data_IF_798012066758
#
_entry.id   IF_798012066758
#
_cell.length_a   1.000
_cell.length_b   1.000
_cell.length_c   1.000
_cell.angle_alpha   90.00
_cell.angle_beta   90.00
_cell.angle_gamma   90.00
#
_symmetry.space_group_name_H-M   'P 1'
#
loop_
_entity.id
_entity.type
_entity.pdbx_description
1 polymer ?
#
# COMPACT_ATOMS: atom_id res chain seq x y z
N UNK A 1 2.13 4.78 12.61
CA UNK A 1 2.28 3.70 12.34
C UNK A 1 0.44 3.13 12.36
N UNK A 2 0.03 3.02 13.91
CA UNK A 2 -1.14 2.23 14.13
C UNK A 2 -2.60 2.52 13.13
N UNK A 3 -2.24 3.81 12.48
CA UNK A 3 -3.20 4.28 11.30
C UNK A 3 -3.32 2.99 10.05
N UNK A 4 -2.15 2.35 10.20
CA UNK A 4 -2.08 2.00 8.68
C UNK A 4 -2.10 0.10 9.17
N UNK A 5 -2.35 0.26 9.92
CA UNK A 5 -2.16 -1.53 11.30
C UNK A 5 -3.51 -2.06 10.26
N UNK A 6 -3.66 -2.92 10.01
CA UNK A 6 -5.36 -3.81 9.28
C UNK A 6 -5.48 -4.45 10.97
N UNK A 7 -6.87 -4.70 11.54
CA UNK A 7 -7.62 -4.70 12.66
C UNK A 7 -8.11 -3.87 13.75
N UNK A 8 -7.17 -2.43 13.52
CA UNK A 8 -7.58 -1.63 14.28
C UNK A 8 -8.27 -0.67 14.02
N UNK A 9 -9.68 -1.09 14.80
CA UNK A 9 -10.72 -0.18 14.62
C UNK A 9 -10.42 1.92 14.66
N UNK A 10 -10.14 1.92 15.95
CA UNK A 10 -10.06 3.48 16.42
C UNK A 10 -9.21 3.27 17.39
N UNK A 11 -8.16 4.32 17.33
CA UNK A 11 -6.77 4.83 18.05
C UNK A 11 -6.90 5.79 19.49
N UNK A 12 -7.02 5.83 20.68
CA UNK A 12 -6.99 6.44 21.21
C UNK A 12 -6.11 6.78 21.93
N UNK A 13 -5.74 8.30 22.18
CA UNK A 13 -4.86 8.60 22.62
C UNK A 13 -4.71 9.60 23.70
N UNK A 14 -3.99 8.54 24.65
CA UNK A 14 -4.48 8.99 26.18
C UNK A 14 -3.20 9.63 27.24
N UNK A 15 -3.22 10.06 28.17
CA UNK A 15 -2.82 10.81 29.11
C UNK A 15 -3.11 9.50 30.22
N UNK A 16 -2.14 9.08 30.76
CA UNK A 16 -2.49 8.25 31.60
C UNK A 16 -1.37 8.69 32.92
N UNK A 17 -2.55 8.55 34.50
CA UNK A 17 -1.78 9.25 35.47
C UNK A 17 -2.53 8.43 36.72
N UNK A 18 -1.65 8.29 38.17
CA UNK A 18 -2.44 7.47 38.86
C UNK A 18 -3.73 8.78 39.83
N UNK A 19 -4.22 8.21 40.29
CA UNK A 19 -4.73 9.28 41.03
C UNK A 19 -5.27 8.81 42.72
N UNK A 20 -5.94 9.67 43.64
CA UNK A 20 -6.05 9.69 44.81
C UNK A 20 -6.99 8.95 45.17
N UNK A 21 -7.71 10.58 44.78
CA UNK A 21 -9.26 10.81 44.73
C UNK A 21 -10.08 11.35 43.98
N UNK A 22 -11.25 11.56 43.89
CA UNK A 22 -12.10 12.44 42.73
C UNK A 22 -11.50 13.92 42.67
N UNK A 23 -11.18 14.36 43.63
CA UNK A 23 -11.16 15.70 43.62
C UNK A 23 -9.25 15.66 42.59
N UNK A 24 -8.80 14.72 43.44
CA UNK A 24 -7.17 14.84 41.85
C UNK A 24 -7.83 14.38 40.49
N UNK A 25 -8.68 13.73 40.27
CA UNK A 25 -9.31 13.67 39.22
C UNK A 25 -9.49 15.09 38.31
N UNK A 26 -10.17 15.78 39.18
CA UNK A 26 -10.53 17.00 38.82
C UNK A 26 -9.55 18.16 38.50
N UNK A 27 -8.32 18.38 39.07
CA UNK A 27 -7.56 19.06 39.41
C UNK A 27 -6.58 18.35 38.18
N UNK A 28 -6.10 17.04 38.18
CA UNK A 28 -5.47 16.54 36.82
C UNK A 28 -6.49 16.80 35.57
N UNK A 29 -7.95 16.81 35.34
CA UNK A 29 -8.60 17.19 34.17
C UNK A 29 -8.73 18.84 33.86
N UNK A 30 -8.25 19.66 34.76
CA UNK A 30 -8.58 21.07 34.72
C UNK A 30 -7.83 21.27 34.32
N UNK A 31 -5.96 21.20 34.73
CA UNK A 31 -5.16 21.45 33.91
C UNK A 31 -4.55 21.05 32.83
N UNK A 32 -5.37 19.79 31.95
CA UNK A 32 -5.52 19.36 31.03
C UNK A 32 -6.53 20.02 29.98
N UNK A 33 -7.35 20.50 30.47
CA UNK A 33 -8.22 20.60 29.13
C UNK A 33 -8.93 22.30 29.51
N UNK A 34 -8.28 23.32 30.21
CA UNK A 34 -8.83 24.65 30.50
C UNK A 34 -8.64 25.31 29.30
N UNK A 35 -7.63 25.56 28.64
CA UNK A 35 -7.74 26.56 27.33
C UNK A 35 -8.76 25.42 25.92
N UNK A 36 -8.76 24.24 26.45
CA UNK A 36 -9.48 23.63 25.15
C UNK A 36 -11.24 24.43 25.29
N UNK A 37 -11.48 24.67 26.64
CA UNK A 37 -12.58 24.38 26.92
C UNK A 37 -13.00 26.22 26.61
N UNK A 38 -12.55 27.32 26.88
CA UNK A 38 -12.46 28.23 26.93
C UNK A 38 -13.30 28.98 26.22
N UNK A 39 -14.21 29.20 25.99
CA UNK A 39 -16.14 29.79 25.10
C UNK A 39 -16.75 28.67 24.55
N UNK A 40 -16.20 27.40 25.33
CA UNK A 40 -17.21 26.42 23.99
C UNK A 40 -18.00 25.62 25.15
N UNK A 41 -19.17 25.24 24.72
CA UNK A 41 -19.93 23.99 25.83
C UNK A 41 -19.21 22.63 25.67
N UNK A 42 -19.62 21.98 26.58
CA UNK A 42 -18.68 20.75 27.06
C UNK A 42 -19.60 19.31 27.79
N UNK A 43 -19.35 18.35 27.66
CA UNK A 43 -19.68 17.38 28.59
C UNK A 43 -18.72 16.40 29.81
N UNK A 44 -18.77 16.04 30.80
CA UNK A 44 -17.90 14.78 30.83
C UNK A 44 -18.55 13.68 31.03
N UNK A 45 -17.49 12.99 30.40
CA UNK A 45 -18.30 11.21 30.21
C UNK A 45 -17.12 10.00 31.08
N UNK A 46 -17.29 9.46 31.78
CA UNK A 46 -16.63 8.66 32.90
C UNK A 46 -16.90 7.09 32.55
N UNK A 47 -15.71 6.61 31.99
CA UNK A 47 -16.16 4.46 32.17
C UNK A 47 -15.29 4.14 33.43
N UNK A 48 -15.41 2.84 33.73
CA UNK A 48 -15.02 2.92 35.06
C UNK A 48 -14.80 1.08 34.67
N UNK A 49 -13.18 0.76 35.25
CA UNK A 49 -12.90 -0.68 35.53
C UNK A 49 -12.81 -0.86 36.80
N UNK A 50 -12.93 -1.95 37.18
CA UNK A 50 -12.30 -2.28 38.84
C UNK A 50 -13.39 -1.76 39.98
N UNK A 51 -12.66 -1.70 41.81
CA UNK A 51 -13.49 -1.43 42.49
C UNK A 51 -13.58 0.02 43.35
N UNK A 52 -14.23 0.78 43.37
CA UNK A 52 -14.02 2.64 43.43
C UNK A 52 -15.37 2.79 44.59
N UNK A 53 -15.23 3.36 45.07
CA UNK A 53 -16.31 3.57 46.60
C UNK A 53 -17.25 5.16 45.69
N UNK A 54 -16.82 4.96 44.58
CA UNK A 54 -17.93 6.17 43.69
C UNK A 54 -18.11 5.91 42.49
N UNK A 55 -19.33 6.06 41.54
CA UNK A 55 -19.83 5.71 40.14
C UNK A 55 -18.83 7.14 39.26
N UNK A 56 -19.40 6.20 38.42
CA UNK A 56 -18.98 6.98 36.65
C UNK A 56 -19.78 8.36 37.06
N UNK A 57 -21.07 8.74 37.22
CA UNK A 57 -21.92 9.62 37.33
C UNK A 57 -21.49 10.56 38.26
N UNK A 58 -20.90 10.15 39.52
CA UNK A 58 -20.21 10.88 40.59
C UNK A 58 -19.17 11.68 40.29
N UNK A 59 -18.68 11.24 39.42
CA UNK A 59 -17.11 11.64 38.89
C UNK A 59 -17.54 12.66 37.23
N UNK A 60 -18.48 12.62 37.29
CA UNK A 60 -18.82 13.21 35.88
C UNK A 60 -19.36 14.69 36.33
N UNK A 61 -20.23 14.70 37.24
CA UNK A 61 -20.89 15.49 38.25
C UNK A 61 -19.85 16.58 38.48
N UNK A 62 -18.97 15.75 39.69
CA UNK A 62 -17.56 16.30 40.55
C UNK A 62 -16.92 17.37 39.80
N UNK A 63 -16.36 16.65 38.35
CA UNK A 63 -15.13 17.12 37.69
C UNK A 63 -16.01 18.21 36.55
N UNK A 64 -17.41 18.13 35.98
CA UNK A 64 -18.37 19.00 35.29
C UNK A 64 -18.15 19.73 36.01
N UNK A 65 -19.10 19.86 37.44
CA UNK A 65 -19.09 21.08 38.28
C UNK A 65 -18.17 22.06 38.65
N UNK A 66 -16.67 20.86 38.87
CA UNK A 66 -15.89 21.68 39.15
C UNK A 66 -14.87 22.42 37.62
N UNK A 67 -15.10 21.99 36.41
CA UNK A 67 -15.08 22.83 35.48
C UNK A 67 -15.44 23.81 34.95
N UNK A 68 -17.22 23.60 35.50
CA UNK A 68 -17.95 24.79 34.76
C UNK A 68 -18.12 25.99 35.83
N UNK A 69 -17.29 25.74 37.00
CA UNK A 69 -16.90 27.06 37.89
C UNK A 69 -15.92 27.82 38.32
N UNK A 70 -14.63 26.82 37.26
CA UNK A 70 -13.45 27.60 36.89
C UNK A 70 -12.88 27.84 35.72
N UNK A 71 -13.58 27.83 34.66
CA UNK A 71 -13.34 28.05 33.49
C UNK A 71 -14.90 29.25 32.92
N UNK A 72 -14.77 30.35 33.35
CA UNK A 72 -15.87 31.22 33.21
C UNK A 72 -16.98 31.28 32.20
N UNK A 73 -15.83 31.17 31.01
CA UNK A 73 -16.02 30.94 29.48
C UNK A 73 -16.98 29.54 28.88
N UNK A 74 -17.08 28.72 29.89
CA UNK A 74 -17.19 26.99 29.58
C UNK A 74 -18.99 26.80 29.82
N UNK A 75 -19.77 26.33 29.06
CA UNK A 75 -20.88 25.85 29.61
C UNK A 75 -21.27 24.22 29.47
N UNK A 76 -22.01 23.72 30.14
CA UNK A 76 -22.34 22.32 30.17
C UNK A 76 -23.14 22.31 29.56
N UNK A 77 -23.16 20.96 28.50
CA UNK A 77 -24.28 21.07 27.63
C UNK A 77 -24.20 19.51 27.58
N UNK A 78 -25.25 18.27 27.81
CA UNK A 78 -25.24 17.15 27.42
C UNK A 78 -25.33 16.37 26.43
N UNK A 79 -26.11 17.07 25.43
CA UNK A 79 -26.42 16.65 23.95
C UNK A 79 -25.59 17.62 22.90
N UNK A 80 -24.76 17.25 22.03
CA UNK A 80 -24.07 17.79 20.92
C UNK A 80 -23.39 18.65 21.61
N UNK A 81 -22.50 18.75 22.72
CA UNK A 81 -21.42 19.63 23.16
C UNK A 81 -20.37 20.01 21.78
N UNK A 82 -20.05 21.24 21.93
CA UNK A 82 -18.35 21.12 21.30
C UNK A 82 -16.93 20.24 21.70
N UNK A 83 -17.00 19.91 23.52
CA UNK A 83 -16.00 19.37 23.33
C UNK A 83 -16.69 17.97 24.08
N UNK A 84 -16.37 16.53 24.23
CA UNK A 84 -16.38 15.95 25.14
C UNK A 84 -15.25 15.50 26.00
N UNK A 85 -15.38 15.93 27.20
CA UNK A 85 -13.60 15.17 27.94
C UNK A 85 -14.02 13.85 28.02
N UNK A 86 -13.08 13.36 28.13
CA UNK A 86 -13.14 11.86 28.62
C UNK A 86 -12.57 11.16 29.10
N UNK A 87 -12.57 10.62 30.13
CA UNK A 87 -12.18 10.05 31.23
C UNK A 87 -12.39 8.91 31.54
N UNK A 88 -11.31 7.89 31.82
CA UNK A 88 -11.54 6.10 31.66
C UNK A 88 -10.86 6.09 33.09
N UNK A 89 -11.39 5.25 33.80
CA UNK A 89 -10.48 5.34 35.36
C UNK A 89 -10.51 3.69 35.30
N UNK A 90 -9.46 3.34 35.34
CA UNK A 90 -9.03 2.00 35.36
C UNK A 90 -7.99 1.57 36.43
N UNK A 91 -8.57 0.95 37.83
CA UNK A 91 -8.06 0.42 38.81
C UNK A 91 -7.62 1.70 39.71
N UNK A 92 -6.34 2.21 40.05
CA UNK A 92 -5.91 3.36 40.56
C UNK A 92 -4.94 4.19 39.51
N UNK A 93 -5.54 4.71 38.06
CA UNK A 93 -5.40 5.15 37.00
C UNK A 93 -6.54 6.16 36.39
N UNK A 94 -6.09 7.03 35.88
CA UNK A 94 -7.15 7.90 34.92
C UNK A 94 -6.36 7.91 34.01
N UNK A 95 -6.95 7.61 33.15
CA UNK A 95 -6.54 7.83 31.44
C UNK A 95 -7.61 8.87 30.80
N UNK A 96 -7.07 10.19 30.72
CA UNK A 96 -7.55 11.60 29.89
C UNK A 96 -7.73 10.69 28.25
N UNK A 97 -9.07 11.03 27.84
CA UNK A 97 -8.39 10.57 26.31
C UNK A 97 -8.51 11.98 25.38
N UNK A 98 -7.28 12.56 25.14
CA UNK A 98 -6.46 13.58 23.92
C UNK A 98 -7.17 13.66 22.87
N UNK A 99 -7.27 12.31 22.40
CA UNK A 99 -7.92 12.20 20.88
C UNK A 99 -8.28 11.04 20.55
N UNK A 100 -9.10 10.64 19.80
CA UNK A 100 -9.96 9.50 18.95
C UNK A 100 -9.39 9.93 17.49
N UNK A 101 -8.40 8.78 17.24
CA UNK A 101 -7.82 8.34 15.54
C UNK A 101 -8.67 7.21 14.97
N UNK A 102 -8.93 7.27 13.86
CA UNK A 102 -9.58 6.20 12.74
C UNK A 102 -8.55 5.50 12.74
N UNK A 103 -8.62 4.35 12.91
CA UNK A 103 -7.25 3.13 12.59
C UNK A 103 -7.86 2.53 10.81
N UNK A 104 -7.06 1.99 10.61
CA UNK A 104 -7.42 1.69 9.21
C UNK A 104 -8.73 0.48 8.92
N UNK A 105 -9.22 0.11 10.25
CA UNK A 105 -10.21 -0.83 10.42
C UNK A 105 -9.63 -2.25 9.67
N UNK A 106 -10.63 -3.36 9.09
CA UNK A 106 -10.25 -4.63 8.98
C UNK A 106 -10.04 -5.59 9.64
N UNK A 107 -9.26 -6.71 9.27
CA UNK A 107 -9.04 -7.88 10.58
C UNK A 107 -7.58 -7.84 10.37
N UNK A 108 -6.61 -8.06 11.57
CA UNK A 108 -5.11 -8.40 11.60
C UNK A 108 -4.80 -9.54 10.69
N UNK A 109 -3.85 -9.28 10.10
CA UNK A 109 -2.99 -9.77 9.24
C UNK A 109 -2.39 -10.84 9.43
N UNK A 110 -2.73 -12.15 9.10
CA UNK A 110 -2.13 -13.49 9.45
C UNK A 110 -3.89 -14.19 10.23
N UNK A 111 -4.50 -13.49 9.95
CA UNK A 111 -6.24 -14.30 10.70
C UNK A 111 -6.69 -14.46 9.37
N UNK A 112 -6.72 -14.52 8.02
CA UNK A 112 -6.96 -15.39 6.78
C UNK A 112 -5.59 -15.65 6.07
N UNK A 113 -6.10 -16.44 5.30
CA UNK A 113 -4.94 -17.78 4.54
C UNK A 113 -4.44 -16.74 3.44
N UNK A 114 -3.22 -17.47 2.91
CA UNK A 114 -2.07 -16.43 2.65
C UNK A 114 -3.10 -16.52 0.80
N UNK A 115 -2.39 -15.77 0.11
CA UNK A 115 -3.11 -15.28 -0.91
C UNK A 115 -1.89 -14.76 -2.06
N UNK A 116 -1.77 -15.38 -3.44
CA UNK A 116 -0.55 -15.00 -4.48
C UNK A 116 -1.91 -13.90 -5.45
N UNK A 117 -1.56 -12.24 -5.21
CA UNK A 117 -2.14 -11.37 -5.97
C UNK A 117 -1.01 -11.40 -7.56
N UNK A 118 -1.94 -11.06 -8.34
CA UNK A 118 -1.00 -10.78 -9.72
C UNK A 118 -0.82 -9.37 -9.72
N UNK A 119 0.54 -9.22 -9.77
CA UNK A 119 0.34 -7.61 -9.48
C UNK A 119 1.13 -6.89 -10.96
N UNK A 120 0.93 -6.54 -11.59
CA UNK A 120 1.56 -5.34 -13.02
C UNK A 120 1.95 -4.06 -12.96
N UNK A 121 1.98 -3.45 -11.50
CA UNK A 121 2.37 -2.11 -11.60
C UNK A 121 1.07 -1.63 -12.05
N UNK A 122 -0.20 -1.27 -12.62
CA UNK A 122 -1.05 -0.96 -12.98
C UNK A 122 -2.00 -0.12 -11.39
N UNK A 123 -2.91 0.27 -11.58
CA UNK A 123 -3.64 1.00 -10.37
C UNK A 123 -4.49 -0.24 -9.69
N UNK A 124 -5.51 -0.69 -10.53
CA UNK A 124 -5.95 -2.30 -10.16
C UNK A 124 -5.59 -3.34 -9.49
N UNK A 125 -4.41 -3.74 -10.04
CA UNK A 125 -3.24 -4.87 -9.31
C UNK A 125 -3.15 -4.47 -7.89
N UNK A 126 -2.08 -2.96 -7.79
CA UNK A 126 -2.05 -2.27 -6.58
C UNK A 126 -3.24 -2.64 -5.11
N UNK A 127 -4.38 -1.73 -5.51
CA UNK A 127 -5.37 -1.71 -4.89
C UNK A 127 -5.81 -2.74 -4.35
N UNK A 128 -6.06 -3.76 -5.43
CA UNK A 128 -6.65 -5.30 -5.14
C UNK A 128 -5.91 -6.25 -3.85
N UNK A 129 -4.43 -5.56 -4.21
CA UNK A 129 -3.46 -6.07 -3.23
C UNK A 129 -3.74 -5.36 -1.69
N UNK A 130 -4.21 -4.39 -1.26
CA UNK A 130 -4.15 -3.73 -1.09
C UNK A 130 -5.71 -4.37 0.17
N UNK A 131 -6.45 -4.01 -0.64
CA UNK A 131 -8.03 -4.63 -0.04
C UNK A 131 -7.43 -6.33 0.61
N UNK A 132 -6.86 -7.27 0.10
CA UNK A 132 -6.84 -8.38 0.58
C UNK A 132 -5.97 -8.24 1.93
N UNK A 133 -4.79 -7.51 1.82
CA UNK A 133 -4.31 -7.14 3.02
C UNK A 133 -5.10 -6.39 4.29
N UNK A 134 -6.27 -5.87 3.89
CA UNK A 134 -6.88 -5.11 4.88
C UNK A 134 -7.71 -6.13 5.18
N UNK A 135 -8.53 -7.29 4.74
CA UNK A 135 -9.30 -8.55 5.38
C UNK A 135 -8.33 -9.08 5.76
N UNK A 136 -7.21 -9.25 6.11
CA UNK A 136 -5.85 -10.23 7.53
C UNK A 136 -5.46 -11.24 6.23
N UNK A 137 -5.29 -11.20 4.81
CA UNK A 137 -4.47 -12.31 4.15
C UNK A 137 -3.28 -11.83 4.07
N UNK A 138 -2.22 -12.80 4.45
CA UNK A 138 -0.46 -12.02 3.80
C UNK A 138 -0.58 -12.59 2.50
N UNK A 139 -0.69 -11.24 1.87
CA UNK A 139 -0.56 -11.37 0.26
C UNK A 139 1.28 -11.08 0.05
N UNK A 140 1.11 -12.16 -1.10
CA UNK A 140 2.20 -12.55 -1.73
C UNK A 140 2.07 -12.25 -2.95
N UNK A 141 3.26 -11.91 -3.97
CA UNK A 141 3.08 -10.82 -5.26
C UNK A 141 3.87 -11.70 -6.30
N UNK A 142 2.82 -11.77 -7.29
CA UNK A 142 3.46 -13.01 -8.82
C UNK A 142 3.32 -11.69 -9.64
N UNK A 143 4.58 -11.68 -10.19
CA UNK A 143 4.87 -10.91 -11.43
C UNK A 143 4.62 -11.70 -12.46
N UNK A 144 4.36 -11.17 -13.75
CA UNK A 144 4.63 -11.60 -15.38
C UNK A 144 5.05 -10.81 -15.74
N UNK A 145 6.89 -10.99 -16.11
CA UNK A 145 7.41 -9.78 -17.18
C UNK A 145 7.52 -9.99 -18.54
N UNK A 146 6.67 -8.89 -18.75
CA UNK A 146 6.50 -8.75 -20.54
C UNK A 146 7.13 -7.25 -20.72
N UNK A 147 7.89 -6.95 -20.09
CA UNK A 147 8.34 -5.34 -20.25
C UNK A 147 10.07 -5.54 -20.27
N UNK A 148 10.82 -6.27 -20.20
CA UNK A 148 12.35 -6.19 -19.00
C UNK A 148 12.72 -5.71 -18.07
N UNK A 149 13.49 -5.27 -17.42
CA UNK A 149 13.62 -4.81 -16.26
C UNK A 149 13.29 -3.54 -16.17
N UNK A 150 13.31 -2.80 -16.56
CA UNK A 150 11.76 -1.61 -16.39
C UNK A 150 11.49 -1.68 -15.63
N UNK A 151 9.82 -2.70 -16.12
CA UNK A 151 8.46 -2.64 -16.12
C UNK A 151 9.08 -3.79 -14.65
N UNK A 152 9.79 -4.71 -14.45
CA UNK A 152 10.16 -5.47 -13.04
C UNK A 152 10.14 -4.43 -11.95
N UNK A 153 11.21 -3.42 -12.23
CA UNK A 153 11.76 -2.72 -11.47
C UNK A 153 10.32 -1.81 -10.36
N UNK A 154 9.56 -1.31 -11.75
CA UNK A 154 8.32 -0.45 -11.57
C UNK A 154 7.33 -1.15 -10.65
N UNK A 155 6.84 -2.93 -10.95
CA UNK A 155 5.86 -3.50 -10.21
C UNK A 155 7.04 -4.08 -8.97
N UNK A 156 8.24 -4.53 -8.74
CA UNK A 156 8.67 -4.38 -7.29
C UNK A 156 8.48 -2.74 -6.49
N UNK A 157 8.69 -1.39 -7.15
CA UNK A 157 8.55 -1.01 -6.34
C UNK A 157 6.85 -0.25 -5.74
N UNK A 158 5.98 -1.03 -6.36
CA UNK A 158 4.36 -1.11 -6.45
C UNK A 158 4.62 -1.91 -5.02
N UNK A 159 4.52 -2.88 -5.56
CA UNK A 159 4.80 -4.62 -4.36
C UNK A 159 5.30 -4.01 -2.78
N UNK A 160 6.54 -3.37 -3.42
CA UNK A 160 7.14 -3.29 -2.22
C UNK A 160 6.41 -1.66 -1.10
N UNK A 161 6.00 -0.66 -1.93
CA UNK A 161 5.74 0.19 -1.25
C UNK A 161 4.15 -0.35 -0.42
N UNK A 162 3.67 -1.05 -0.99
CA UNK A 162 1.92 -1.90 -0.06
C UNK A 162 2.57 -1.98 0.67
N UNK A 163 3.32 -3.35 0.37
CA UNK A 163 3.86 -4.16 1.99
C UNK A 163 4.51 -3.34 2.54
N UNK A 164 5.41 -2.38 2.33
CA UNK A 164 6.26 -1.42 3.91
C UNK A 164 5.43 -0.59 4.15
N UNK A 165 3.64 -0.11 3.50
CA UNK A 165 2.93 0.55 4.60
C UNK A 165 2.09 -0.05 4.85
N UNK A 166 1.90 -1.10 4.49
CA UNK A 166 0.64 -2.06 5.43
C UNK A 166 1.08 -3.37 5.78
N UNK A 167 1.86 -3.93 5.48
CA UNK A 167 2.21 -5.27 5.91
C UNK A 167 3.86 -5.47 6.72
N UNK A 168 4.54 -4.70 6.99
CA UNK A 168 5.97 -4.85 7.27
C UNK A 168 6.75 -5.91 8.34
N UNK A 169 5.56 -6.27 9.16
CA UNK A 169 5.28 -7.19 9.92
C UNK A 169 5.34 -9.05 9.94
N UNK A 170 5.33 -8.99 8.44
CA UNK A 170 4.72 -10.00 7.74
C UNK A 170 5.83 -10.49 6.56
N UNK A 171 6.48 -11.69 6.30
CA UNK A 171 7.27 -11.94 5.11
C UNK A 171 6.21 -12.66 4.45
N UNK A 172 6.86 -11.90 2.89
CA UNK A 172 5.59 -12.46 1.91
C UNK A 172 6.23 -12.37 0.41
N UNK A 173 6.37 -13.59 -0.53
CA UNK A 173 7.16 -13.37 -1.62
C UNK A 173 6.60 -12.53 -2.58
N UNK A 174 7.87 -12.19 -3.36
CA UNK A 174 8.22 -11.36 -4.71
C UNK A 174 8.27 -12.55 -5.51
N UNK A 175 7.47 -13.03 -6.45
CA UNK A 175 7.54 -14.43 -7.43
C UNK A 175 7.50 -13.19 -9.13
N UNK A 176 8.81 -13.51 -9.68
CA UNK A 176 8.80 -13.10 -10.88
C UNK A 176 8.61 -14.13 -11.81
N UNK A 177 8.25 -13.76 -12.72
CA UNK A 177 7.63 -15.24 -13.93
C UNK A 177 8.31 -14.33 -15.16
N UNK A 178 9.08 -14.85 -16.42
CA UNK A 178 9.29 -14.45 -17.59
C UNK A 178 8.52 -14.59 -18.93
N UNK A 179 7.82 -14.11 -19.20
CA UNK A 179 6.85 -14.40 -20.56
C UNK A 179 6.90 -13.86 -21.00
N UNK A 180 8.00 -13.38 -21.70
CA UNK A 180 8.91 -13.22 -22.96
C UNK A 180 8.78 -14.31 -24.46
N UNK A 181 8.71 -15.53 -23.79
CA UNK A 181 8.78 -16.84 -24.67
C UNK A 181 7.03 -16.94 -24.83
N UNK A 182 6.99 -16.81 -23.96
CA UNK A 182 5.15 -17.35 -23.81
C UNK A 182 4.12 -16.57 -24.50
N UNK A 183 4.71 -15.16 -24.51
CA UNK A 183 4.06 -13.96 -25.31
C UNK A 183 4.30 -14.44 -27.03
N UNK A 184 5.55 -14.46 -27.25
CA UNK A 184 6.40 -14.68 -28.62
C UNK A 184 5.36 -15.90 -29.58
N UNK A 185 5.10 -16.67 -28.50
CA UNK A 185 4.08 -18.31 -29.09
C UNK A 185 3.18 -17.69 -28.77
N UNK A 186 2.16 -17.08 -28.46
CA UNK A 186 0.47 -16.79 -28.82
C UNK A 186 1.04 -15.99 -29.92
N UNK A 187 1.62 -14.87 -29.74
CA UNK A 187 1.81 -13.81 -31.11
C UNK A 187 2.20 -14.42 -32.46
N UNK A 188 2.82 -15.73 -32.61
CA UNK A 188 3.49 -15.87 -33.37
C UNK A 188 2.00 -17.70 -33.95
N UNK A 189 1.16 -17.94 -32.97
CA UNK A 189 0.34 -18.97 -32.94
C UNK A 189 -1.41 -19.38 -32.71
N UNK A 190 -1.75 -18.40 -32.01
CA UNK A 190 -2.77 -17.82 -31.81
C UNK A 190 -3.17 -16.33 -32.66
N UNK A 191 -5.00 -16.71 -33.31
CA UNK A 191 -5.69 -15.98 -33.57
C UNK A 191 -5.60 -14.23 -32.56
N UNK A 192 -5.70 -13.37 -33.70
CA UNK A 192 -5.34 -11.86 -32.83
C UNK A 192 -6.53 -11.81 -32.00
N UNK A 193 -7.45 -11.69 -32.36
CA UNK A 193 -9.06 -11.87 -31.45
C UNK A 193 -8.70 -12.61 -30.37
N UNK A 194 -8.11 -13.82 -29.80
CA UNK A 194 -8.25 -14.78 -28.48
C UNK A 194 -6.82 -14.24 -28.07
N UNK A 195 -5.92 -13.89 -28.13
CA UNK A 195 -4.41 -13.85 -27.58
C UNK A 195 -4.74 -13.18 -26.66
N UNK A 196 -5.61 -12.14 -26.26
CA UNK A 196 -5.78 -11.78 -24.56
C UNK A 196 -6.42 -12.45 -23.71
N UNK A 197 -7.45 -13.49 -24.05
CA UNK A 197 -7.94 -14.68 -23.92
C UNK A 197 -7.04 -15.43 -23.25
N UNK A 198 -6.29 -16.06 -24.02
CA UNK A 198 -5.18 -16.88 -23.82
C UNK A 198 -3.81 -16.48 -23.32
N UNK A 199 -3.63 -15.29 -23.45
CA UNK A 199 -2.48 -14.50 -22.30
C UNK A 199 -3.15 -14.77 -21.23
N UNK A 200 -3.96 -14.72 -20.67
CA UNK A 200 -4.63 -14.14 -19.39
C UNK A 200 -5.01 -15.35 -18.55
N UNK A 201 -5.48 -16.49 -19.45
CA UNK A 201 -5.67 -17.88 -19.10
C UNK A 201 -3.94 -18.78 -19.09
N UNK A 202 -3.43 -18.24 -19.69
CA UNK A 202 -1.66 -18.74 -19.25
C UNK A 202 -1.38 -18.63 -18.01
N UNK A 203 -1.39 -17.03 -18.06
CA UNK A 203 -1.17 -16.30 -16.48
C UNK A 203 -1.79 -16.91 -15.56
N UNK A 204 -3.36 -17.12 -15.35
CA UNK A 204 -4.04 -17.98 -14.41
C UNK A 204 -3.28 -19.37 -14.13
N UNK A 205 -3.15 -19.79 -15.27
CA UNK A 205 -2.45 -21.37 -15.39
C UNK A 205 -1.09 -21.38 -14.78
N UNK A 206 -0.22 -20.67 -15.19
CA UNK A 206 1.08 -20.45 -14.16
C UNK A 206 1.14 -20.00 -12.41
N UNK A 207 -0.08 -19.24 -12.50
CA UNK A 207 -0.52 -18.39 -10.87
C UNK A 207 -0.97 -19.44 -10.35
N UNK A 208 -1.83 -20.44 -10.54
CA UNK A 208 -2.19 -22.00 -9.82
C UNK A 208 -0.88 -22.69 -9.57
N UNK A 209 -0.15 -22.99 -10.21
CA UNK A 209 1.07 -23.98 -10.23
C UNK A 209 1.80 -23.55 -9.04
N UNK A 210 2.10 -21.85 -9.39
CA UNK A 210 2.75 -21.61 -8.03
C UNK A 210 2.45 -21.48 -6.85
N UNK A 211 1.13 -21.19 -6.99
CA UNK A 211 0.23 -20.76 -5.53
C UNK A 211 -0.02 -22.16 -4.82
N UNK A 212 0.08 -23.42 -6.00
CA UNK A 212 -0.20 -25.11 -5.40
C UNK A 212 1.06 -24.99 -4.81
N UNK A 213 2.48 -24.94 -5.57
CA UNK A 213 3.77 -24.57 -4.64
C UNK A 213 4.08 -24.71 -3.41
N UNK A 214 3.68 -23.62 -3.26
CA UNK A 214 4.10 -22.64 -1.70
C UNK A 214 2.44 -22.28 -1.19
N UNK A 215 1.63 -23.80 -1.30
CA UNK A 215 0.22 -23.70 -0.81
C UNK A 215 -0.56 -22.34 0.08
N UNK A 216 -0.35 -22.23 -1.12
CA UNK A 216 -1.63 -20.57 -1.17
C UNK A 216 -2.95 -20.51 -1.83
N UNK A 217 -3.81 -20.37 -1.16
CA UNK A 217 -5.05 -21.30 -0.83
C UNK A 217 -6.04 -20.46 -2.25
N UNK A 218 -5.32 -18.54 -2.62
CA UNK A 218 -6.32 -18.19 -3.68
C UNK A 218 -5.24 -17.20 -4.59
N UNK A 219 -6.08 -16.49 -5.74
CA UNK A 219 -4.85 -15.59 -6.45
C UNK A 219 -5.83 -14.47 -6.42
N UNK A 220 -5.64 -13.35 -6.62
CA UNK A 220 -6.26 -12.25 -6.76
C UNK A 220 -5.55 -11.59 -7.90
N UNK A 221 -6.80 -10.89 -8.30
CA UNK A 221 -6.40 -9.83 -9.65
C UNK A 221 -7.50 -8.85 -9.41
N UNK A 222 -6.97 -7.89 -9.74
CA UNK A 222 -7.19 -7.03 -10.50
C UNK A 222 -8.23 -6.29 -11.08
N UNK A 223 -9.29 -7.63 -11.81
CA UNK A 223 -10.27 -7.19 -12.92
C UNK A 223 -11.56 -6.62 -12.25
N UNK A 224 -11.70 -5.34 -12.73
CA UNK A 224 -13.32 -5.26 -12.57
C UNK A 224 -14.07 -5.35 -13.90
N UNK A 225 -15.22 -5.88 -13.91
CA UNK A 225 -16.73 -5.53 -14.68
C UNK A 225 -16.76 -4.57 -15.93
N UNK A 226 -16.51 -4.87 -16.89
CA UNK A 226 -16.98 -4.06 -18.08
C UNK A 226 -15.73 -3.15 -18.32
N UNK A 227 -14.57 -3.00 -17.78
CA UNK A 227 -13.61 -1.80 -18.11
C UNK A 227 -12.50 -2.43 -19.21
N UNK A 228 -12.32 -3.42 -19.36
CA UNK A 228 -11.81 -3.60 -20.76
C UNK A 228 -12.63 -5.10 -21.43
N UNK A 229 -12.09 -4.86 -22.55
CA UNK A 229 -13.23 -6.02 -23.67
C UNK A 229 -12.93 -7.62 -22.89
N UNK A 230 -11.46 -8.03 -22.61
CA UNK A 230 -11.19 -8.86 -22.05
C UNK A 230 -11.85 -9.50 -20.41
N UNK A 231 -12.45 -8.17 -19.72
CA UNK A 231 -12.74 -8.20 -18.27
C UNK A 231 -15.06 -8.16 -18.60
N UNK A 232 -15.26 -9.52 -19.69
CA UNK A 232 -16.77 -9.79 -19.49
C UNK A 232 -17.14 -10.84 -18.87
N UNK A 233 -18.39 -11.22 -17.94
CA UNK A 233 -18.78 -12.25 -17.78
C UNK A 233 -18.40 -13.38 -18.47
N UNK A 234 -18.22 -13.35 -19.77
CA UNK A 234 -17.82 -14.56 -20.58
C UNK A 234 -16.36 -14.63 -20.35
N UNK A 235 -15.28 -13.66 -20.82
CA UNK A 235 -14.30 -13.92 -21.24
C UNK A 235 -14.32 -14.21 -18.99
N UNK A 236 -14.51 -13.71 -18.14
CA UNK A 236 -13.85 -13.72 -17.04
C UNK A 236 -13.81 -15.48 -16.60
N UNK A 237 -15.40 -16.20 -17.02
CA UNK A 237 -15.82 -17.61 -17.00
C UNK A 237 -14.53 -18.22 -17.66
N UNK A 238 -14.02 -17.63 -18.60
CA UNK A 238 -13.16 -18.36 -19.30
C UNK A 238 -11.86 -18.82 -19.15
N UNK A 239 -11.46 -17.60 -18.50
CA UNK A 239 -9.81 -17.28 -17.44
C UNK A 239 -9.84 -17.99 -16.64
N UNK A 240 -11.02 -18.57 -15.54
CA UNK A 240 -11.29 -19.12 -14.15
C UNK A 240 -11.00 -20.45 -14.56
N UNK A 241 -11.76 -20.96 -15.62
CA UNK A 241 -11.76 -22.82 -16.33
C UNK A 241 -10.32 -22.95 -16.43
N UNK A 242 -9.16 -21.94 -16.34
CA UNK A 242 -8.17 -22.33 -16.54
C UNK A 242 -7.05 -22.63 -14.82
N UNK A 243 -7.51 -22.52 -14.21
CA UNK A 243 -7.05 -22.65 -12.75
C UNK A 243 -7.71 -23.42 -12.33
N UNK A 244 -7.74 -24.78 -11.19
CA UNK A 244 -8.38 -25.48 -10.01
C UNK A 244 -7.84 -24.27 -8.67
N UNK A 245 -7.16 -23.29 -8.81
CA UNK A 245 -7.09 -22.50 -7.46
C UNK A 245 -7.97 -21.23 -7.83
N UNK A 246 -8.92 -20.82 -6.72
CA UNK A 246 -9.68 -19.83 -6.29
C UNK A 246 -9.08 -18.62 -6.89
N UNK A 247 -9.89 -17.52 -7.41
CA UNK A 247 -9.72 -16.60 -8.17
C UNK A 247 -10.71 -15.76 -7.40
N UNK A 248 -9.55 -14.07 -6.28
CA UNK A 248 -10.60 -13.61 -5.97
C UNK A 248 -10.49 -12.37 -7.00
N UNK A 249 -11.82 -11.10 -7.03
CA UNK A 249 -11.50 -10.39 -7.65
C UNK A 249 -12.47 -9.31 -6.87
N UNK A 250 -11.49 -8.74 -6.28
CA UNK A 250 -11.99 -7.37 -4.82
C UNK A 250 -12.76 -6.19 -5.87
N UNK A 251 -12.14 -6.17 -6.45
CA UNK A 251 -12.49 -4.60 -7.97
C UNK A 251 -13.66 -4.99 -8.87
N UNK A 252 -14.25 -6.44 -8.60
CA UNK A 252 -15.33 -6.74 -10.19
C UNK A 252 -16.38 -5.78 -10.19
N UNK A 253 -17.01 -5.16 -8.81
CA UNK A 253 -17.92 -4.03 -8.78
C UNK A 253 -17.69 -2.76 -9.21
N UNK A 254 -16.43 -2.21 -8.70
CA UNK A 254 -15.50 -0.87 -8.66
C UNK A 254 -15.59 -0.10 -10.06
N UNK A 255 -16.17 1.02 -9.93
CA UNK A 255 -15.97 1.97 -11.62
C UNK A 255 -14.35 2.15 -11.12
N UNK A 256 -13.59 3.06 -12.22
CA UNK A 256 -12.09 3.67 -12.54
C UNK A 256 -12.09 4.43 -11.69
N UNK A 257 -13.00 5.60 -11.04
CA UNK A 257 -12.89 6.42 -10.19
C UNK A 257 -12.85 6.18 -8.77
N UNK A 258 -13.71 5.05 -8.49
CA UNK A 258 -12.91 4.30 -6.97
C UNK A 258 -11.88 3.82 -7.17
N UNK A 259 -11.45 3.19 -8.15
CA UNK A 259 -10.21 2.78 -8.04
C UNK A 259 -9.24 3.34 -7.93
N UNK A 260 -9.16 4.83 -8.97
CA UNK A 260 -8.09 5.77 -9.08
C UNK A 260 -8.11 6.25 -7.50
N UNK A 261 -9.23 6.76 -6.55
CA UNK A 261 -9.27 7.48 -5.72
C UNK A 261 -8.88 6.42 -4.52
N UNK A 262 -8.79 5.16 -4.10
CA UNK A 262 -8.24 4.12 -3.37
C UNK A 262 -7.02 4.03 -3.81
N UNK A 263 -6.21 4.12 -5.03
CA UNK A 263 -4.71 4.37 -5.19
C UNK A 263 -3.79 5.97 -5.05
N UNK A 264 -4.81 6.84 -5.25
CA UNK A 264 -4.44 7.76 -4.57
C UNK A 264 -4.17 7.93 -2.77
N UNK A 265 -4.99 7.69 -2.60
CA UNK A 265 -5.32 6.93 -0.73
C UNK A 265 -4.63 6.46 0.11
N UNK A 266 -4.04 5.40 -0.94
CA UNK A 266 -2.77 4.61 -0.21
C UNK A 266 -1.26 4.80 -1.19
N UNK A 267 -1.16 5.92 -1.91
CA UNK A 267 -0.21 6.18 -2.08
C UNK A 267 0.56 5.23 -3.68
N UNK A 268 -0.32 4.85 -4.94
CA UNK A 268 0.41 3.72 -5.47
C UNK A 268 -0.02 4.79 -6.92
N UNK A 269 -0.86 5.58 -6.62
CA UNK A 269 -1.32 5.84 -8.40
C UNK A 269 -0.40 6.93 -9.28
N UNK A 270 1.00 7.46 -8.34
CA UNK A 270 1.30 8.07 -9.16
C UNK A 270 2.61 7.37 -9.79
N UNK A 271 2.99 5.90 -8.94
CA UNK A 271 3.86 4.70 -9.59
C UNK A 271 3.03 4.10 -10.82
N UNK A 272 1.65 3.71 -10.25
CA UNK A 272 0.55 3.31 -11.61
C UNK A 272 0.55 3.93 -13.03
N UNK A 273 0.39 5.92 -13.11
CA UNK A 273 0.58 5.96 -13.64
C UNK A 273 2.23 6.22 -14.94
N UNK A 274 2.86 5.47 -14.00
CA UNK A 274 4.13 5.61 -14.85
C UNK A 274 4.43 4.36 -15.30
N UNK A 275 3.64 3.42 -15.11
CA UNK A 275 4.13 1.59 -15.99
C UNK A 275 2.87 1.86 -16.99
N UNK A 276 3.18 1.00 -18.28
CA UNK A 276 2.90 0.69 -19.08
C UNK A 276 1.80 -0.55 -19.05
N UNK A 277 0.95 -0.38 -19.96
CA UNK A 277 -0.36 -1.13 -19.58
C UNK A 277 0.44 -2.42 -21.18
N UNK A 278 1.10 -3.27 -20.72
CA UNK A 278 1.67 -4.01 -21.27
C UNK A 278 0.76 -5.01 -21.91
N UNK A 279 -0.18 -5.47 -21.27
CA UNK A 279 -1.45 -6.61 -21.90
C UNK A 279 -2.60 -5.91 -22.87
N UNK A 280 -2.67 -4.84 -22.57
CA UNK A 280 -3.14 -3.88 -23.83
C UNK A 280 -2.72 -3.97 -25.30
N UNK A 281 -1.16 -3.94 -24.95
CA UNK A 281 -0.64 -3.63 -26.45
C UNK A 281 -0.36 -5.07 -26.86
N UNK A 282 -0.29 -6.10 -26.58
CA UNK A 282 -0.39 -7.41 -27.23
C UNK A 282 -1.49 -7.76 -28.11
N UNK A 283 -3.23 -7.03 -27.35
CA UNK A 283 -4.34 -7.30 -27.67
C UNK A 283 -4.55 -6.80 -29.04
N UNK A 284 -5.02 -7.56 -30.23
CA UNK A 284 -5.33 -6.82 -31.62
C UNK A 284 -6.62 -6.98 -31.91
N UNK A 285 -7.72 -5.69 -31.72
CA UNK A 285 -9.36 -6.24 -31.90
C UNK A 285 -9.64 -7.63 -30.98
N UNK A 286 -9.32 -7.18 -29.54
CA UNK A 286 -9.73 -8.22 -28.40
C UNK A 286 -11.27 -8.48 -28.75
N UNK A 287 -11.64 -10.09 -28.48
CA UNK A 287 -12.80 -10.08 -28.35
C UNK A 287 -13.45 -10.50 -27.21
N UNK A 288 -15.04 -9.59 -27.16
CA UNK A 288 -15.42 -9.29 -26.00
C UNK A 288 -16.76 -10.49 -25.20
N UNK A 289 -16.76 -11.34 -26.47
CA UNK A 289 -17.36 -12.52 -26.31
C UNK A 289 -17.00 -14.10 -26.76
N UNK A 290 -15.69 -14.21 -26.44
CA UNK A 290 -14.84 -15.50 -26.36
C UNK A 290 -15.88 -16.71 -27.20
N UNK A 291 -15.45 -17.47 -27.71
CA UNK A 291 -16.48 -18.66 -27.70
C UNK A 291 -15.24 -19.99 -26.99
N UNK A 292 -15.68 -21.28 -26.55
CA UNK A 292 -14.83 -21.88 -25.65
C UNK A 292 -14.02 -22.52 -26.39
N UNK A 293 -15.06 -23.35 -27.35
CA UNK A 293 -14.38 -24.06 -28.01
C UNK A 293 -13.09 -23.74 -29.17
N UNK A 294 -13.30 -22.67 -29.50
CA UNK A 294 -12.35 -21.63 -30.35
C UNK A 294 -11.06 -21.32 -29.27
N UNK A 295 -11.27 -21.00 -28.15
CA UNK A 295 -10.57 -20.52 -26.69
C UNK A 295 -9.52 -22.01 -27.08
N UNK A 296 -9.97 -23.23 -26.84
CA UNK A 296 -9.74 -24.59 -26.53
C UNK A 296 -8.54 -24.97 -28.22
N UNK A 297 -9.45 -24.62 -29.14
CA UNK A 297 -8.64 -24.77 -30.50
C UNK A 297 -7.07 -23.65 -30.52
N UNK A 298 -7.19 -22.66 -30.19
CA UNK A 298 -6.34 -22.20 -30.13
C UNK A 298 -5.21 -22.00 -29.23
N UNK A 299 -5.56 -22.27 -28.70
CA UNK A 299 -5.04 -22.97 -26.78
C UNK A 299 -4.00 -24.55 -27.45
N UNK A 300 -4.99 -25.47 -28.44
CA UNK A 300 -4.65 -26.80 -28.92
C UNK A 300 -3.20 -26.54 -29.67
N UNK A 301 -2.82 -25.21 -30.37
CA UNK A 301 -2.01 -24.71 -31.40
C UNK A 301 -0.68 -23.97 -30.34
N UNK A 302 -0.86 -23.47 -29.12
CA UNK A 302 0.41 -23.16 -28.25
C UNK A 302 0.95 -24.34 -27.61
N UNK A 303 2.74 -24.25 -27.72
CA UNK A 303 3.20 -25.02 -27.25
C UNK A 303 4.15 -24.66 -25.73
N UNK A 304 2.96 -25.72 -24.51
CA UNK A 304 2.84 -25.66 -23.09
C UNK A 304 4.08 -25.63 -22.64
N UNK A 305 5.08 -26.61 -23.45
CA UNK A 305 6.50 -26.84 -22.90
C UNK A 305 7.13 -25.18 -22.59
N UNK A 306 6.76 -23.98 -23.30
CA UNK A 306 7.63 -22.84 -22.76
C UNK A 306 6.79 -22.60 -21.60
N UNK A 307 5.48 -22.60 -21.31
CA UNK A 307 4.62 -22.16 -20.11
C UNK A 307 5.31 -23.10 -18.75
N UNK A 308 5.58 -24.53 -18.74
CA UNK A 308 5.76 -25.23 -18.17
C UNK A 308 7.28 -24.67 -18.06
N UNK A 309 8.44 -24.29 -18.50
CA UNK A 309 9.69 -23.93 -18.53
C UNK A 309 9.59 -22.41 -18.03
N UNK A 310 8.86 -21.35 -18.17
CA UNK A 310 8.69 -19.93 -17.19
C UNK A 310 8.08 -20.18 -16.02
N UNK A 311 7.18 -21.18 -15.91
CA UNK A 311 6.95 -21.95 -14.46
C UNK A 311 8.26 -22.57 -13.30
N UNK A 312 9.12 -23.12 -14.06
CA UNK A 312 10.09 -23.85 -13.49
C UNK A 312 11.71 -22.73 -12.94
N UNK A 313 11.26 -22.08 -14.18
CA UNK A 313 13.03 -21.09 -13.80
C UNK A 313 12.05 -19.34 -13.70
N UNK A 314 10.86 -19.35 -12.56
CA UNK A 314 10.28 -18.18 -12.15
C UNK A 314 11.60 -18.01 -10.95
N UNK A 315 11.84 -16.76 -11.02
CA UNK A 315 12.24 -16.48 -9.66
C UNK A 315 11.60 -16.19 -8.42
N UNK A 316 11.95 -16.43 -7.31
CA UNK A 316 11.48 -15.95 -5.92
C UNK A 316 12.45 -15.32 -5.07
N UNK A 317 11.91 -14.45 -4.10
CA UNK A 317 12.39 -13.22 -3.62
C UNK A 317 11.58 -12.98 -2.56
N UNK A 318 12.50 -12.74 -0.99
CA UNK A 318 11.66 -11.72 0.24
C UNK A 318 11.22 -10.96 -0.24
N UNK A 319 10.56 -10.18 -0.07
CA UNK A 319 9.94 -8.92 -0.05
C UNK A 319 11.15 -7.89 0.40
N UNK A 320 11.66 -8.19 1.27
CA UNK A 320 12.69 -7.08 2.42
C UNK A 320 14.04 -7.50 1.46
N UNK A 321 14.38 -7.98 0.90
CA UNK A 321 15.65 -8.66 0.54
C UNK A 321 15.60 -8.09 -1.22
N UNK A 322 14.39 -7.23 -1.89
CA UNK A 322 14.28 -6.72 -2.94
C UNK A 322 15.72 -5.28 -3.02
N UNK A 323 15.60 -4.76 -2.12
CA UNK A 323 16.58 -3.69 -1.57
C UNK A 323 18.35 -4.51 -1.40
N UNK A 324 18.53 -5.56 -1.41
CA UNK A 324 19.85 -6.17 -1.70
C UNK A 324 20.50 -7.03 -2.74
N UNK A 325 18.99 -7.45 -3.77
CA UNK A 325 19.49 -8.05 -4.53
C UNK A 325 19.41 -6.86 -5.84
N UNK A 326 18.68 -5.79 -5.72
CA UNK A 326 18.98 -4.49 -6.32
C UNK A 326 20.03 -3.55 -5.75
N UNK A 327 21.19 -4.17 -4.98
CA UNK A 327 22.43 -3.93 -4.80
C UNK A 327 23.59 -4.89 -5.55
N UNK A 328 22.99 -6.11 -5.73
CA UNK A 328 23.86 -7.18 -6.02
C UNK A 328 24.39 -6.99 -8.12
N UNK A 329 22.52 -7.01 -8.49
CA UNK A 329 22.45 -6.22 -10.19
C UNK A 329 23.47 -5.08 -10.52
N UNK A 330 23.86 -4.63 -9.53
CA UNK A 330 24.06 -2.90 -9.81
C UNK A 330 25.55 -2.73 -9.74
N UNK A 331 25.91 -2.64 -10.77
CA UNK A 331 27.51 -2.46 -11.33
C UNK A 331 27.13 -0.73 -11.57
N UNK A 332 26.36 -0.22 -11.71
CA UNK A 332 25.76 1.02 -12.53
C UNK A 332 25.03 2.28 -11.62
N UNK A 333 24.80 1.98 -10.50
CA UNK A 333 24.11 3.25 -9.75
C UNK A 333 25.13 3.59 -8.75
N UNK A 334 25.68 4.68 -8.89
CA UNK A 334 27.02 5.34 -7.88
C UNK A 334 26.32 5.72 -6.78
N UNK A 335 26.98 5.26 -5.37
CA UNK A 335 26.25 4.88 -4.08
C UNK A 335 27.24 6.38 -3.80
N UNK A 336 27.08 7.40 -3.16
CA UNK A 336 27.97 8.02 -2.49
C UNK A 336 27.18 9.12 -1.34
N UNK A 337 28.56 9.16 -0.50
CA UNK A 337 28.38 10.09 0.65
C UNK A 337 28.60 11.30 0.86
N UNK A 338 29.58 11.63 -0.34
CA UNK A 338 30.29 12.79 -0.31
C UNK A 338 29.35 13.66 -1.64
N UNK A 339 29.06 15.18 -1.07
CA UNK A 339 28.44 16.27 -2.13
C UNK A 339 29.44 16.93 -2.81
N UNK A 340 28.92 17.43 -3.90
CA UNK A 340 29.42 18.03 -4.83
C UNK A 340 28.60 19.61 -4.89
N UNK A 341 29.17 20.84 -5.23
CA UNK A 341 28.39 22.39 -5.87
C UNK A 341 27.00 21.98 -6.34
N UNK A 342 27.62 21.25 -7.66
CA UNK A 342 26.61 20.76 -8.58
C UNK A 342 25.55 19.62 -8.31
N UNK A 343 25.17 19.39 -7.50
CA UNK A 343 24.69 18.15 -6.74
C UNK A 343 23.41 18.75 -6.12
N UNK A 344 22.66 18.16 -6.31
CA UNK A 344 21.34 18.37 -5.53
C UNK A 344 20.77 17.13 -5.20
N UNK A 345 19.65 16.66 -4.03
CA UNK A 345 19.31 16.06 -3.21
C UNK A 345 18.25 16.11 -3.11
N UNK A 346 17.39 15.08 -4.07
CA UNK A 346 16.25 14.37 -3.69
C UNK A 346 15.84 13.69 -2.96
N UNK A 347 14.45 14.07 -2.15
CA UNK A 347 14.19 13.52 -0.94
C UNK A 347 12.94 13.24 -1.29
N UNK A 348 13.12 11.69 -1.52
CA UNK A 348 12.07 11.06 -2.32
C UNK A 348 10.92 10.30 -1.22
N UNK A 349 11.37 10.32 -0.16
CA UNK A 349 10.03 9.69 1.13
C UNK A 349 8.96 10.72 0.95
N UNK A 350 7.90 9.66 1.44
CA UNK A 350 6.56 10.54 1.08
C UNK A 350 6.47 11.87 2.00
N UNK A 351 5.33 12.04 1.61
CA UNK A 351 4.97 13.82 2.43
C UNK A 351 5.02 13.77 3.89
N UNK A 352 4.32 12.48 4.38
CA UNK A 352 4.21 12.27 5.94
C UNK A 352 5.72 11.85 6.35
N UNK A 353 6.49 11.06 5.74
CA UNK A 353 7.66 11.08 6.97
C UNK A 353 8.87 12.16 6.56
N UNK A 354 8.03 13.12 5.78
CA UNK A 354 9.33 14.40 5.39
C UNK A 354 8.41 15.11 6.65
N UNK A 355 7.45 15.65 7.00
CA UNK A 355 6.67 16.26 8.18
C UNK A 355 7.23 15.50 9.38
N UNK A 356 6.78 13.93 9.46
CA UNK A 356 7.34 13.52 10.70
C UNK A 356 9.39 14.15 11.02
N UNK A 357 9.66 13.84 10.20
CA UNK A 357 11.45 14.52 10.13
C UNK A 357 12.00 14.46 9.03
N UNK A 358 11.74 16.40 9.27
CA UNK A 358 12.27 16.82 7.96
C UNK A 358 14.19 16.72 8.09
N UNK A 359 14.14 16.52 6.58
CA UNK A 359 15.97 16.30 5.94
C UNK A 359 16.38 17.39 5.81
N UNK A 360 17.47 17.53 6.35
CA UNK A 360 17.92 19.29 5.87
C UNK A 360 19.58 18.67 5.68
N UNK A 361 20.46 19.26 4.90
CA UNK A 361 22.16 19.04 4.41
C UNK A 361 22.12 20.46 4.77
N UNK A 362 23.63 20.75 5.40
CA UNK A 362 24.04 22.15 5.09
C UNK A 362 25.25 22.09 4.17
N UNK A 363 24.96 23.01 2.94
CA UNK A 363 25.99 23.93 1.71
C UNK A 363 25.24 22.62 0.48
N UNK A 364 23.83 22.10 0.71
CA UNK A 364 23.63 21.69 -0.87
C UNK A 364 22.36 21.67 -0.61
N UNK A 365 21.59 22.15 -2.06
CA UNK A 365 20.03 22.37 -2.18
C UNK A 365 19.59 20.76 -1.91
N UNK A 366 18.49 20.77 -0.86
CA UNK A 366 17.24 19.64 -1.12
C UNK A 366 16.49 19.73 -1.15
N UNK A 367 15.92 19.10 -2.12
CA UNK A 367 14.47 19.43 -3.27
C UNK A 367 13.65 18.00 -2.68
N UNK A 368 12.32 18.19 -2.09
CA UNK A 368 11.33 17.23 -1.47
C UNK A 368 10.62 17.06 -2.76
N UNK A 369 10.47 15.77 -3.19
CA UNK A 369 10.13 15.25 -4.54
C UNK A 369 9.63 13.87 -4.43
N UNK A 370 8.28 13.15 -4.18
CA UNK A 370 8.34 11.86 -3.60
C UNK A 370 8.32 11.07 -4.31
N UNK A 371 8.98 9.69 -4.32
CA UNK A 371 9.23 8.56 -5.03
C UNK A 371 8.48 8.34 -6.42
N UNK A 372 7.11 8.66 -5.70
CA UNK A 372 5.97 8.49 -7.20
C UNK A 372 6.11 9.16 -7.71
N UNK A 373 6.09 10.44 -7.73
CA UNK A 373 6.30 11.34 -8.56
C UNK A 373 7.24 11.26 -9.32
N UNK A 374 8.81 11.34 -8.47
CA UNK A 374 10.05 11.07 -9.43
C UNK A 374 10.07 11.16 -11.34
N UNK A 375 9.52 9.75 -11.34
CA UNK A 375 9.05 9.58 -12.98
C UNK A 375 8.58 10.62 -14.03
N UNK A 376 7.64 10.93 -13.44
CA UNK A 376 6.90 12.05 -14.08
C UNK A 376 7.08 13.29 -14.19
N UNK A 377 7.94 13.70 -13.08
CA UNK A 377 8.68 14.98 -12.85
C UNK A 377 10.68 15.52 -13.03
N UNK A 378 11.12 14.21 -12.90
CA UNK A 378 12.06 14.14 -13.54
C UNK A 378 13.05 15.21 -14.88
N UNK A 379 12.22 14.62 -15.44
CA UNK A 379 12.22 15.44 -17.35
C UNK A 379 11.88 16.67 -16.85
N UNK A 380 11.55 17.59 -16.48
CA UNK A 380 11.09 18.91 -16.03
C UNK A 380 12.71 19.73 -14.85
N UNK A 381 13.04 18.87 -14.39
CA UNK A 381 14.26 19.19 -13.97
C UNK A 381 15.32 19.30 -14.59
N UNK A 382 16.11 20.39 -14.09
CA UNK A 382 17.45 21.00 -14.94
C UNK A 382 18.78 19.99 -14.99
N UNK A 383 18.69 19.30 -16.14
CA UNK A 383 19.35 18.42 -16.72
C UNK A 383 20.82 18.42 -16.80
N UNK A 384 21.34 19.77 -16.69
CA UNK A 384 22.84 20.13 -15.95
C UNK A 384 23.42 19.46 -14.69
N UNK A 385 22.16 19.24 -13.66
CA UNK A 385 22.88 18.86 -12.26
C UNK A 385 22.91 17.40 -12.20
N UNK A 386 23.11 17.23 -11.42
CA UNK A 386 23.29 15.66 -10.60
C UNK A 386 22.30 15.70 -9.38
N UNK A 387 21.64 14.55 -9.66
CA UNK A 387 20.53 14.45 -8.67
C UNK A 387 20.69 12.94 -7.92
N UNK A 388 21.03 13.44 -6.22
CA UNK A 388 21.40 12.74 -5.54
C UNK A 388 19.90 11.90 -4.48
N UNK A 389 19.28 10.54 -5.09
CA UNK A 389 18.25 10.43 -4.35
C UNK A 389 18.34 9.49 -3.26
N UNK A 390 17.27 10.33 -2.17
CA UNK A 390 17.16 10.21 -0.95
C UNK A 390 16.29 9.46 0.04
N UNK A 391 15.99 8.41 0.58
CA UNK A 391 15.28 7.56 0.72
C UNK A 391 15.40 6.89 2.66
N UNK A 392 15.02 6.86 3.85
CA UNK A 392 15.48 6.26 5.15
C UNK A 392 15.99 5.46 4.93
N UNK A 393 15.69 4.34 4.11
CA UNK A 393 16.19 2.85 4.13
C UNK A 393 17.16 2.61 2.55
N UNK A 394 17.62 3.66 2.11
CA UNK A 394 17.95 3.54 0.54
C UNK A 394 17.33 2.80 -0.53
N UNK A 395 16.28 1.98 0.07
CA UNK A 395 16.08 0.76 -0.85
C UNK A 395 15.41 2.08 -1.71
N UNK A 396 13.92 2.53 -1.72
CA UNK A 396 12.91 3.09 -2.76
C UNK A 396 14.05 4.03 -3.70
N UNK A 397 15.27 4.69 -3.17
CA UNK A 397 16.48 5.61 -3.99
C UNK A 397 17.00 4.66 -4.91
N UNK A 398 17.49 2.94 -4.42
CA UNK A 398 17.58 2.51 -5.50
C UNK A 398 16.86 2.04 -6.69
N UNK A 399 15.66 1.94 -6.44
CA UNK A 399 14.65 1.27 -7.56
C UNK A 399 14.35 2.28 -8.61
N UNK A 400 14.23 3.74 -7.36
CA UNK A 400 14.08 4.60 -8.33
C UNK A 400 15.22 5.39 -9.54
N UNK A 401 16.59 5.22 -8.91
CA UNK A 401 18.05 5.66 -9.59
C UNK A 401 18.10 4.58 -11.01
N UNK A 402 17.77 3.01 -10.72
CA UNK A 402 17.56 2.26 -11.78
C UNK A 402 16.81 2.52 -12.91
N UNK A 403 14.76 2.49 -12.36
CA UNK A 403 14.17 3.04 -13.32
C UNK A 403 14.61 4.65 -14.05
N UNK A 404 15.16 5.17 -13.61
CA UNK A 404 15.86 6.40 -14.44
C UNK A 404 16.84 6.46 -15.15
N UNK A 405 17.75 5.50 -15.02
CA UNK A 405 18.97 4.89 -15.74
C UNK A 405 18.24 4.29 -16.89
N UNK A 406 17.43 3.15 -16.83
CA UNK A 406 17.13 2.23 -17.91
C UNK A 406 16.07 3.33 -18.48
N UNK A 407 15.59 4.24 -18.09
CA UNK A 407 14.72 5.44 -19.15
C UNK A 407 15.78 6.10 -19.70
N UNK A 408 17.27 6.36 -19.56
CA UNK A 408 18.27 7.15 -20.49
C UNK A 408 18.25 8.18 -19.30
N UNK A 409 18.41 8.23 -17.89
CA UNK A 409 18.96 9.46 -17.21
C UNK A 409 20.30 8.65 -16.86
N UNK A 410 21.42 9.76 -16.75
CA UNK A 410 22.48 9.64 -16.29
C UNK A 410 22.83 10.34 -15.36
N UNK A 411 22.27 11.49 -15.34
CA UNK A 411 22.60 11.99 -14.19
C UNK A 411 22.23 12.10 -13.02
N UNK A 412 21.73 10.43 -12.23
CA UNK A 412 21.04 9.95 -11.22
C UNK A 412 22.04 8.87 -9.92
N UNK A 413 22.51 9.01 -9.19
CA UNK A 413 22.75 8.90 -8.25
C UNK A 413 22.07 8.35 -6.75
N UNK A 414 22.39 7.25 -5.51
CA UNK A 414 21.85 7.44 -4.16
C UNK A 414 22.88 7.98 -3.11
N UNK A 415 22.10 8.91 -2.74
CA UNK A 415 22.84 9.78 -1.41
C UNK A 415 22.21 8.52 -0.54
N UNK A 416 23.73 8.27 0.73
CA UNK A 416 23.52 7.35 1.99
C UNK A 416 23.95 8.66 2.58
N UNK A 417 23.40 8.72 3.95
CA UNK A 417 23.66 9.94 4.82
C UNK A 417 24.19 8.71 6.16
N UNK A 418 25.63 9.00 6.17
CA UNK A 418 26.74 8.72 7.20
C UNK A 418 25.97 7.90 8.60
#
# INVERSE_FOLDING_TARGET
>A
MLKRTPGIHHILEVEETPFTDMHDIFEQTYAAVKAELEGKTFSVRVRRKGKHDFRSLDVERYVGGGLNQRIETAKVKLTNPDVTVRIDIEHDKMLLIKARHEGLGGYPIGTQEDVLSLISGGFDSGVSSYMLIRRGSRVHYCFFNLGGAAHEIGVKQMAYHIWSRYSTSHKVRFIAINFENVVGEILEKVDNGQMGVVLKRMMVRAASRIAERFDIQAIVTGEALGQVSSQTLTNLRLIDKASDTLVLRPLITHDKEQIIAMAKAIGTDDIAKSMPEFCGVISKNPTVKAIETKILEEEGNFNFEVLEQAVQTASYLDIREIAQQTEKEVVSVETTTELSKNDVVLDIRSPEEVDEKPFRLDGVEVKELPFYKLSSQFSTLDQSKTYLLYCQRGVMSKLQALYLKENGYSNVKVFRVK
#
